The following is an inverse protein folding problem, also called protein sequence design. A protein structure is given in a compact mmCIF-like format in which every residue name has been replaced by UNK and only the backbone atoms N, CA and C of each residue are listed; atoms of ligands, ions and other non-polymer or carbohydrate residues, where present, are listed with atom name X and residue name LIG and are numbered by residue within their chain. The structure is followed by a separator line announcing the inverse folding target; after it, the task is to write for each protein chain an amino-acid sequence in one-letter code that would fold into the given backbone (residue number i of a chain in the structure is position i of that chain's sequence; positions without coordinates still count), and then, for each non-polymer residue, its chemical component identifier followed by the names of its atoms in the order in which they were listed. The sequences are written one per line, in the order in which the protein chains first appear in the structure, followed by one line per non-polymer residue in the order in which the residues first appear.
data_IF_492934253894
#
_entry.id   IF_492934253894
#
_cell.length_a   1.000
_cell.length_b   1.000
_cell.length_c   1.000
_cell.angle_alpha   90.00
_cell.angle_beta   90.00
_cell.angle_gamma   90.00
#
_symmetry.space_group_name_H-M   'P 1'
#
loop_
_entity.id
_entity.type
_entity.pdbx_description
1 polymer ?
#
# COMPACT_ATOMS: atom_id res chain seq x y z
N UNK A 1 -24.09 -17.59 -8.52
CA UNK A 1 -22.65 -16.68 -8.08
C UNK A 1 -22.09 -17.98 -6.83
N UNK A 2 -20.93 -18.45 -6.34
CA UNK A 2 -20.38 -19.05 -5.41
C UNK A 2 -21.36 -18.94 -4.18
N UNK A 3 -21.19 -18.00 -3.02
CA UNK A 3 -22.02 -17.37 -1.88
C UNK A 3 -23.13 -17.08 -1.69
N UNK A 4 -23.92 -17.44 -2.94
CA UNK A 4 -25.27 -18.03 -3.12
C UNK A 4 -25.94 -19.15 -2.86
N UNK A 5 -24.76 -20.14 -3.01
CA UNK A 5 -25.13 -21.67 -3.33
C UNK A 5 -24.99 -22.04 -1.86
N UNK A 6 -24.26 -21.21 -0.69
CA UNK A 6 -24.14 -21.62 0.61
C UNK A 6 -25.45 -21.78 1.42
N UNK A 7 -25.95 -22.49 2.03
CA UNK A 7 -27.07 -22.24 2.89
C UNK A 7 -26.66 -21.43 4.34
N UNK A 8 -25.49 -21.48 4.60
CA UNK A 8 -25.22 -20.25 6.02
C UNK A 8 -24.54 -19.11 5.09
N UNK A 9 -25.01 -18.29 3.85
CA UNK A 9 -24.62 -17.11 3.48
C UNK A 9 -25.73 -16.51 2.58
N UNK A 10 -25.75 -15.24 2.95
CA UNK A 10 -26.81 -14.45 1.99
C UNK A 10 -25.76 -13.45 1.64
N UNK A 11 -26.05 -13.03 0.44
CA UNK A 11 -25.32 -11.98 -0.68
C UNK A 11 -26.63 -10.55 -0.68
N UNK A 12 -26.46 -10.07 -0.25
CA UNK A 12 -27.36 -8.91 0.56
C UNK A 12 -27.11 -7.36 -0.27
N UNK A 13 -26.06 -7.74 -0.80
CA UNK A 13 -25.34 -5.91 -1.88
C UNK A 13 -24.52 -6.51 -2.36
N UNK A 14 -24.16 -5.68 -3.79
CA UNK A 14 -23.20 -5.92 -4.49
C UNK A 14 -22.74 -4.65 -5.56
N UNK A 15 -21.86 -4.03 -4.51
CA UNK A 15 -20.85 -2.35 -5.21
C UNK A 15 -19.82 -2.32 -6.36
N UNK A 16 -19.94 -1.66 -7.12
CA UNK A 16 -18.97 -1.83 -8.24
C UNK A 16 -18.01 -0.53 -8.03
N UNK A 17 -18.00 0.29 -7.23
CA UNK A 17 -16.90 1.00 -6.62
C UNK A 17 -16.91 1.42 -4.78
N UNK A 18 -15.73 1.93 -4.25
CA UNK A 18 -15.61 2.20 -3.24
C UNK A 18 -16.67 3.19 -2.26
N UNK A 19 -17.54 4.18 -3.40
CA UNK A 19 -18.25 5.27 -2.94
C UNK A 19 -19.82 4.12 -2.50
N UNK A 20 -20.16 3.57 -3.46
CA UNK A 20 -21.08 2.33 -3.43
C UNK A 20 -21.51 1.53 -2.33
N UNK A 21 -19.68 1.34 -2.14
CA UNK A 21 -19.73 0.24 -1.21
C UNK A 21 -19.93 0.61 0.30
N UNK A 22 -19.54 2.09 0.61
CA UNK A 22 -19.30 2.58 2.00
C UNK A 22 -21.71 3.03 1.89
N UNK A 23 -21.50 3.00 0.74
CA UNK A 23 -23.56 3.68 0.62
C UNK A 23 -23.69 2.35 1.42
N UNK A 24 -23.81 1.45 0.81
CA UNK A 24 -24.45 -0.48 1.30
C UNK A 24 -24.05 -0.52 2.09
N UNK A 25 -23.07 -0.71 2.97
CA UNK A 25 -22.18 -1.21 4.10
C UNK A 25 -23.12 -0.07 5.24
N UNK A 26 -23.47 0.66 5.16
CA UNK A 26 -24.29 1.95 5.94
C UNK A 26 -25.48 1.25 5.71
N UNK A 27 -26.31 1.26 4.89
CA UNK A 27 -27.50 1.03 4.93
C UNK A 27 -28.20 -0.18 5.23
N UNK A 28 -27.30 -1.05 5.02
CA UNK A 28 -27.25 -2.72 4.76
C UNK A 28 -26.97 -3.71 6.08
N UNK A 29 -26.16 -2.85 6.40
CA UNK A 29 -24.72 -3.21 7.46
C UNK A 29 -25.04 -5.18 7.99
N UNK A 30 -24.07 -5.02 6.34
CA UNK A 30 -23.22 -6.43 6.51
C UNK A 30 -22.74 -7.13 6.95
N UNK A 31 -22.59 -8.36 7.82
CA UNK A 31 -21.60 -9.11 8.91
C UNK A 31 -19.75 -8.93 8.30
N UNK A 32 -20.23 -9.10 6.91
CA UNK A 32 -19.01 -9.14 6.34
C UNK A 32 -18.94 -8.50 4.76
N UNK A 33 -17.83 -7.60 4.57
CA UNK A 33 -17.85 -7.47 2.92
C UNK A 33 -16.28 -8.36 2.60
N UNK A 34 -17.10 -8.23 1.45
CA UNK A 34 -15.75 -8.69 0.51
C UNK A 34 -14.80 -7.27 -0.41
N UNK A 35 -13.71 -7.20 -0.19
CA UNK A 35 -13.53 -5.67 -0.80
C UNK A 35 -12.30 -5.92 -1.47
N UNK A 36 -12.46 -5.75 -2.56
CA UNK A 36 -11.63 -5.59 -3.82
C UNK A 36 -10.69 -3.58 -3.65
N UNK A 37 -9.08 -3.96 -3.27
CA UNK A 37 -8.59 -2.77 -3.52
C UNK A 37 -8.41 -1.78 -4.51
N UNK A 38 -8.75 -2.21 -6.06
CA UNK A 38 -8.46 -1.43 -7.10
C UNK A 38 -9.91 -1.43 -7.48
N UNK A 39 -10.64 -0.62 -7.05
CA UNK A 39 -11.93 -0.07 -7.56
C UNK A 39 -11.44 1.53 -8.16
N UNK A 40 -12.68 1.82 -9.04
CA UNK A 40 -13.03 3.12 -9.85
C UNK A 40 -13.51 3.86 -8.89
N UNK A 41 -12.98 5.08 -8.87
CA UNK A 41 -13.67 6.39 -8.13
C UNK A 41 -13.16 6.76 -6.55
N UNK A 42 -13.20 5.87 -5.37
CA UNK A 42 -13.12 5.54 -4.58
C UNK A 42 -12.11 4.23 -4.27
N UNK A 43 -10.62 3.91 -4.14
CA UNK A 43 -10.26 2.51 -3.42
C UNK A 43 -10.80 2.15 -2.94
N UNK A 44 -10.86 0.58 -2.36
CA UNK A 44 -10.81 -0.11 -1.49
C UNK A 44 -10.51 0.11 -0.23
N UNK A 45 -9.20 0.71 -0.38
CA UNK A 45 -8.78 0.76 1.15
C UNK A 45 -9.40 2.31 1.77
N UNK A 46 -9.61 3.20 1.15
CA UNK A 46 -10.59 4.39 1.37
C UNK A 46 -11.82 4.38 2.00
N UNK A 47 -12.45 3.07 1.29
CA UNK A 47 -14.03 2.52 1.55
C UNK A 47 -13.78 1.45 2.84
N UNK A 48 -12.54 0.84 2.82
CA UNK A 48 -12.41 0.11 4.22
C UNK A 48 -11.93 1.16 5.42
N UNK A 49 -11.39 1.93 5.14
CA UNK A 49 -11.64 2.76 6.22
C UNK A 49 -12.66 3.52 6.88
N UNK A 50 -13.21 3.99 6.19
CA UNK A 50 -14.92 4.64 6.44
C UNK A 50 -15.41 3.29 7.09
N UNK A 51 -15.68 2.29 6.28
CA UNK A 51 -16.59 1.07 6.76
C UNK A 51 -16.17 1.16 8.19
N UNK A 52 -15.13 0.43 8.70
CA UNK A 52 -14.64 -0.16 9.41
C UNK A 52 -14.68 1.18 10.87
N UNK A 53 -14.38 2.52 10.49
CA UNK A 53 -15.20 3.78 11.25
C UNK A 53 -16.54 3.57 11.77
N UNK A 54 -17.02 3.49 11.05
CA UNK A 54 -18.73 3.94 10.89
C UNK A 54 -18.94 2.70 11.72
N UNK A 55 -18.74 1.08 11.11
CA UNK A 55 -19.10 -0.22 11.70
C UNK A 55 -18.68 -0.99 12.21
N UNK A 56 -17.98 -0.45 13.63
CA UNK A 56 -17.01 -1.51 13.69
C UNK A 56 -17.54 -2.92 14.05
N UNK A 57 -18.82 -3.19 13.93
CA UNK A 57 -19.46 -4.72 14.03
C UNK A 57 -19.12 -5.32 12.40
N UNK A 58 -19.07 -4.94 11.53
CA UNK A 58 -18.57 -5.27 10.28
C UNK A 58 -17.09 -5.90 9.65
N UNK A 59 -17.09 -6.87 9.57
CA UNK A 59 -15.73 -7.54 8.97
C UNK A 59 -15.68 -7.32 7.71
N UNK A 60 -14.17 -6.69 6.94
CA UNK A 60 -13.92 -6.76 5.88
C UNK A 60 -12.31 -7.54 5.49
N UNK A 61 -13.09 -8.31 4.35
CA UNK A 61 -12.25 -9.10 4.24
C UNK A 61 -11.61 -8.75 2.55
N UNK A 62 -10.48 -8.43 2.23
CA UNK A 62 -9.51 -7.69 1.31
C UNK A 62 -9.36 -9.01 0.27
N UNK A 63 -9.95 -8.70 -1.07
CA UNK A 63 -9.58 -9.08 -2.19
C UNK A 63 -8.45 -8.57 -3.04
N UNK A 64 -7.14 -9.30 -3.14
CA UNK A 64 -6.11 -8.85 -3.14
C UNK A 64 -4.94 -9.46 -4.55
N UNK A 65 -4.09 -8.58 -5.28
CA UNK A 65 -3.36 -9.33 -5.97
C UNK A 65 -1.95 -9.41 -5.14
N UNK A 66 -1.31 -10.21 -5.57
CA UNK A 66 0.21 -10.08 -4.70
C UNK A 66 0.95 -9.22 -5.55
N UNK A 67 0.76 -8.12 -6.24
CA UNK A 67 1.79 -7.39 -6.65
C UNK A 67 1.57 -5.93 -5.97
N UNK A 68 1.22 -5.85 -4.66
CA UNK A 68 1.02 -4.74 -4.21
C UNK A 68 0.71 -4.63 -2.95
N UNK A 69 2.30 -4.46 -2.42
CA UNK A 69 2.76 -4.59 -1.32
C UNK A 69 2.28 -3.06 -0.31
N UNK A 70 2.56 -2.08 -0.85
CA UNK A 70 2.04 -1.22 -0.20
C UNK A 70 0.25 -1.19 -0.09
N UNK A 71 -0.09 -1.03 -0.55
CA UNK A 71 -1.72 -1.45 -1.02
C UNK A 71 -2.73 -2.60 0.15
N UNK A 72 -2.15 -3.49 0.37
CA UNK A 72 -1.59 -4.45 1.46
C UNK A 72 -1.83 -4.18 2.56
N UNK A 73 -0.38 -3.31 3.14
CA UNK A 73 -0.29 -2.52 4.76
C UNK A 73 -1.02 -1.45 4.44
N UNK A 74 -1.56 -0.82 3.56
CA UNK A 74 -2.43 0.19 4.23
C UNK A 74 -3.96 0.05 3.82
N UNK A 75 -4.40 -1.18 3.47
CA UNK A 75 -5.28 -1.60 4.15
C UNK A 75 -5.92 -2.74 5.48
N UNK A 76 -4.29 -3.36 5.92
CA UNK A 76 -3.78 -3.08 7.45
C UNK A 76 -4.73 -2.43 8.16
N UNK A 77 -3.74 -0.70 7.72
CA UNK A 77 -3.97 0.18 8.66
C UNK A 77 -5.48 0.51 8.71
N UNK A 78 -6.22 0.45 7.56
CA UNK A 78 -7.62 0.98 7.42
C UNK A 78 -8.45 0.13 8.34
N UNK A 79 -7.76 -0.94 8.85
CA UNK A 79 -8.80 -2.15 10.00
C UNK A 79 -9.33 -3.49 9.48
N UNK A 80 -8.68 -3.70 7.99
CA UNK A 80 -9.46 -4.49 7.09
C UNK A 80 -9.06 -6.03 8.12
N UNK A 81 -9.47 -7.33 8.27
CA UNK A 81 -9.95 -8.04 9.06
C UNK A 81 -9.12 -9.64 8.96
N UNK A 82 -9.43 -9.57 7.61
CA UNK A 82 -8.59 -10.44 6.60
C UNK A 82 -8.31 -10.26 5.33
N UNK A 83 -7.58 -10.66 4.84
CA UNK A 83 -6.75 -10.78 3.36
C UNK A 83 -6.62 -12.29 2.78
N UNK A 84 -6.99 -12.13 1.48
CA UNK A 84 -7.23 -13.19 0.81
C UNK A 84 -6.67 -12.99 -0.86
N UNK A 85 -5.96 -13.90 -1.66
CA UNK A 85 -5.28 -13.53 -2.69
C UNK A 85 -6.88 -14.04 -3.67
N UNK A 86 -7.04 -13.24 -4.91
CA UNK A 86 -7.55 -13.44 -5.51
C UNK A 86 -8.03 -14.83 -6.61
N UNK A 87 -6.82 -15.16 -6.76
CA UNK A 87 -6.60 -16.40 -7.10
C UNK A 87 -6.59 -17.46 -6.11
N UNK A 88 -7.05 -16.97 -4.86
CA UNK A 88 -6.86 -18.25 -3.49
C UNK A 88 -8.56 -19.42 -4.35
N UNK A 89 -8.55 -20.10 -3.72
CA UNK A 89 -9.55 -21.78 -3.75
C UNK A 89 -11.22 -21.04 -3.16
N UNK A 90 -11.77 -21.58 -3.61
CA UNK A 90 -13.27 -21.11 -3.30
C UNK A 90 -13.40 -21.84 -1.94
N UNK A 91 -12.68 -23.13 -1.67
CA UNK A 91 -13.05 -23.24 -0.36
C UNK A 91 -12.54 -22.25 0.56
N UNK A 92 -10.92 -21.89 0.56
CA UNK A 92 -10.34 -20.83 1.36
C UNK A 92 -10.98 -19.50 1.34
N UNK A 93 -11.87 -19.48 0.20
CA UNK A 93 -12.73 -18.27 0.72
C UNK A 93 -13.88 -18.34 1.49
N UNK A 94 -14.53 -19.19 1.52
CA UNK A 94 -15.62 -19.78 2.09
C UNK A 94 -15.00 -19.76 3.93
N UNK A 95 -14.39 -20.39 4.06
CA UNK A 95 -13.63 -20.57 5.14
C UNK A 95 -13.00 -19.49 5.87
N UNK A 96 -12.67 -17.86 4.85
CA UNK A 96 -12.42 -17.07 5.78
C UNK A 96 -13.42 -16.27 6.10
N UNK A 97 -14.79 -16.36 5.28
CA UNK A 97 -15.52 -15.51 5.55
C UNK A 97 -16.33 -16.33 7.07
N UNK A 98 -16.34 -17.26 7.41
CA UNK A 98 -16.77 -18.25 8.59
C UNK A 98 -16.04 -17.42 9.75
N UNK A 99 -14.91 -18.16 9.18
CA UNK A 99 -13.93 -17.42 10.16
C UNK A 99 -13.58 -16.21 10.99
N UNK A 100 -14.08 -15.26 10.00
CA UNK A 100 -14.22 -13.74 10.51
C UNK A 100 -16.18 -13.88 10.69
N UNK A 101 -17.05 -14.22 10.48
CA UNK A 101 -18.34 -14.67 11.51
C UNK A 101 -17.76 -15.10 12.73
N UNK A 102 -16.77 -15.93 13.14
CA UNK A 102 -16.35 -15.94 14.21
C UNK A 102 -15.90 -15.03 15.47
N UNK A 103 -15.53 -14.16 14.55
CA UNK A 103 -14.23 -12.94 15.06
C UNK A 103 -12.93 -13.95 14.99
N UNK A 104 -13.04 -14.04 14.03
CA UNK A 104 -11.25 -14.60 13.93
C UNK A 104 -10.38 -13.85 12.90
N UNK A 105 -9.36 -13.03 13.10
CA UNK A 105 -8.71 -12.73 12.07
C UNK A 105 -8.18 -13.25 11.43
N UNK A 106 -7.95 -13.77 9.87
CA UNK A 106 -6.50 -14.83 9.17
C UNK A 106 -6.11 -13.74 8.04
N UNK A 107 -4.74 -13.83 8.34
CA UNK A 107 -3.58 -13.83 6.82
C UNK A 107 -3.37 -14.79 6.91
N UNK A 108 -3.22 -14.95 5.13
CA UNK A 108 -2.53 -16.02 4.59
C UNK A 108 -1.10 -15.90 5.34
N UNK A 109 -0.43 -16.81 4.99
CA UNK A 109 1.54 -16.54 5.80
C UNK A 109 1.87 -15.80 4.36
N UNK A 110 1.57 -15.38 3.50
CA UNK A 110 2.30 -14.84 2.18
C UNK A 110 1.98 -13.21 2.65
N UNK A 111 0.73 -12.80 3.03
CA UNK A 111 0.43 -12.07 3.30
C UNK A 111 0.72 -11.21 4.88
N UNK A 112 0.70 -12.22 5.78
CA UNK A 112 1.87 -12.23 6.85
C UNK A 112 3.16 -11.64 6.88
N UNK A 113 3.48 -12.02 5.94
CA UNK A 113 5.49 -11.89 5.98
C UNK A 113 5.20 -10.64 5.00
N UNK A 114 4.58 -9.98 4.66
CA UNK A 114 4.81 -8.50 3.97
C UNK A 114 3.77 -7.78 4.71
N UNK A 115 3.39 -7.73 5.68
CA UNK A 115 3.16 -7.30 6.88
C UNK A 115 4.05 -6.62 7.54
N UNK A 116 4.69 -8.19 8.17
CA UNK A 116 6.08 -8.10 8.99
C UNK A 116 7.59 -7.33 7.91
N UNK A 117 7.26 -7.67 6.99
CA UNK A 117 8.88 -6.98 5.83
C UNK A 117 8.45 -5.75 5.89
N UNK A 118 7.19 -5.23 6.00
CA UNK A 118 6.96 -3.62 5.65
C UNK A 118 7.09 -3.33 7.06
N UNK A 119 6.17 -3.78 8.44
CA UNK A 119 7.12 -3.24 9.73
C UNK A 119 8.01 -3.35 10.22
N UNK A 120 8.81 -4.44 9.68
CA UNK A 120 10.48 -3.82 9.44
C UNK A 120 11.01 -2.59 9.43
N UNK A 121 10.66 -2.36 7.82
CA UNK A 121 11.51 -0.98 7.45
C UNK A 121 11.17 0.21 8.05
N UNK A 122 9.96 0.02 8.40
CA UNK A 122 8.99 1.33 9.17
C UNK A 122 9.81 1.31 10.39
N UNK A 123 9.87 -0.02 11.36
CA UNK A 123 10.50 0.01 12.95
C UNK A 123 12.19 0.60 12.63
N UNK A 124 12.97 0.27 11.20
CA UNK A 124 14.20 0.60 11.20
C UNK A 124 14.11 1.81 10.85
N UNK A 125 13.35 2.77 10.30
CA UNK A 125 13.40 3.97 10.00
C UNK A 125 13.42 4.96 11.41
N UNK A 126 12.76 4.42 12.38
CA UNK A 126 12.55 5.09 13.72
C UNK A 126 13.29 4.40 15.05
N UNK A 127 13.95 3.86 15.00
CA UNK A 127 14.97 3.25 15.42
C UNK A 127 16.52 4.29 15.04
N UNK A 128 16.95 5.20 16.01
CA UNK A 128 18.25 5.51 16.26
C UNK A 128 18.90 4.32 16.38
N UNK A 129 19.87 4.58 15.39
CA UNK A 129 20.97 3.37 15.28
C UNK A 129 21.87 3.95 16.58
N UNK A 130 21.95 3.33 17.68
CA UNK A 130 22.98 3.03 18.76
C UNK A 130 23.92 2.84 17.77
N UNK A 131 25.21 3.10 17.60
CA UNK A 131 26.51 3.07 16.90
C UNK A 131 27.20 2.23 18.07
N UNK A 132 27.64 1.39 17.81
CA UNK A 132 28.71 0.35 18.24
C UNK A 132 29.56 1.75 18.18
N UNK A 133 30.70 1.85 18.70
CA UNK A 133 31.26 3.21 18.20
C UNK A 133 33.04 2.13 17.66
N UNK A 134 33.21 1.97 16.31
CA UNK A 134 34.04 2.29 15.63
C UNK A 134 34.59 3.79 15.54
N UNK A 135 35.96 3.71 16.10
CA UNK A 135 36.79 4.86 16.39
C UNK A 135 37.63 5.65 15.00
N UNK A 136 37.44 7.03 15.05
CA UNK A 136 37.38 7.78 14.15
C UNK A 136 36.36 8.13 13.14
N UNK A 137 35.28 8.95 13.64
CA UNK A 137 35.49 10.17 12.73
C UNK A 137 34.69 11.34 13.32
N UNK A 138 35.16 12.21 13.21
CA UNK A 138 34.41 13.63 14.07
C UNK A 138 33.10 14.44 13.67
N UNK A 139 32.82 14.68 15.02
CA UNK A 139 31.50 15.23 15.52
C UNK A 139 31.02 16.84 14.56
N UNK A 140 29.46 16.54 14.01
CA UNK A 140 29.25 17.32 13.34
C UNK A 140 27.51 17.76 13.81
N UNK A 141 27.13 18.79 14.44
CA UNK A 141 25.63 19.13 14.59
C UNK A 141 24.49 18.77 13.91
N UNK A 142 23.48 18.17 13.93
CA UNK A 142 22.42 17.99 12.90
C UNK A 142 21.68 19.66 12.85
N UNK A 143 21.51 19.14 11.37
CA UNK A 143 21.09 20.50 10.34
C UNK A 143 20.30 19.84 10.08
N UNK A 144 18.79 20.75 9.97
CA UNK A 144 17.76 20.01 9.41
C UNK A 144 17.78 20.49 7.66
N UNK A 145 18.37 19.20 7.55
CA UNK A 145 18.22 18.79 5.69
C UNK A 145 17.97 17.85 5.14
N UNK A 146 16.84 18.11 4.37
CA UNK A 146 16.53 16.98 3.37
C UNK A 146 17.69 15.66 3.30
N UNK A 147 17.11 14.32 3.05
CA UNK A 147 17.96 13.61 3.31
C UNK A 147 18.58 13.93 1.70
N UNK A 148 20.24 13.50 1.57
CA UNK A 148 20.35 13.56 -0.34
C UNK A 148 19.49 12.09 -0.86
N UNK A 149 19.34 12.40 -2.24
CA UNK A 149 19.31 10.80 -2.78
C UNK A 149 20.68 10.44 -3.51
N UNK A 150 19.92 9.17 -2.80
CA UNK A 150 21.11 8.30 -3.63
C UNK A 150 21.38 8.50 -5.01
N UNK A 151 22.12 7.95 -5.50
CA UNK A 151 23.06 7.73 -7.39
C UNK A 151 21.82 6.59 -8.27
N UNK A 152 21.20 5.69 -7.24
CA UNK A 152 20.32 4.70 -7.87
C UNK A 152 18.82 5.67 -7.94
N UNK A 153 18.40 6.69 -6.85
CA UNK A 153 17.14 7.53 -6.45
C UNK A 153 17.41 8.68 -7.70
N UNK A 154 18.72 9.20 -7.78
CA UNK A 154 18.70 10.14 -9.01
C UNK A 154 18.67 10.03 -10.22
N UNK A 155 19.22 8.94 -10.66
CA UNK A 155 19.10 8.36 -11.51
C UNK A 155 17.62 7.69 -12.52
N UNK A 156 16.71 7.34 -11.53
CA UNK A 156 15.49 7.23 -11.38
C UNK A 156 14.51 8.76 -11.88
N UNK A 157 14.68 9.44 -10.94
CA UNK A 157 14.73 10.76 -11.02
C UNK A 157 14.98 11.37 -12.22
N UNK A 158 15.95 11.44 -13.03
CA UNK A 158 16.42 11.82 -14.03
C UNK A 158 15.51 11.25 -15.30
N UNK A 159 15.35 9.66 -15.14
CA UNK A 159 14.25 8.95 -15.99
C UNK A 159 12.79 9.44 -15.98
N UNK A 160 12.30 9.90 -15.08
CA UNK A 160 10.78 10.63 -14.37
C UNK A 160 11.06 12.14 -15.77
N UNK A 161 12.13 12.65 -15.60
CA UNK A 161 12.46 13.87 -16.07
C UNK A 161 12.25 14.08 -17.78
N UNK A 162 12.72 12.89 -18.23
CA UNK A 162 12.45 12.53 -19.15
C UNK A 162 11.16 12.35 -19.71
N UNK A 163 10.02 12.05 -18.75
CA UNK A 163 8.99 11.63 -19.41
C UNK A 163 8.71 10.05 -19.12
N UNK A 164 9.45 9.18 -18.93
CA UNK A 164 9.58 7.44 -19.42
C UNK A 164 8.53 7.42 -18.10
N UNK A 165 7.49 6.05 -18.40
CA UNK A 165 7.20 5.42 -17.55
C UNK A 165 7.84 4.16 -16.63
N UNK A 166 7.09 3.90 -15.73
CA UNK A 166 7.47 3.00 -14.69
C UNK A 166 8.57 2.30 -15.30
N UNK A 167 7.67 1.49 -16.49
CA UNK A 167 7.80 0.15 -17.16
C UNK A 167 9.09 0.24 -18.02
N UNK A 168 9.21 1.29 -18.80
CA UNK A 168 10.37 2.15 -19.07
C UNK A 168 11.70 2.07 -18.60
N UNK A 169 11.25 3.00 -17.55
CA UNK A 169 12.23 2.93 -16.47
C UNK A 169 13.32 1.52 -15.91
N UNK A 170 12.43 0.70 -15.80
CA UNK A 170 12.59 -0.67 -15.04
C UNK A 170 13.59 -1.34 -16.43
N UNK A 171 12.96 -1.13 -17.52
CA UNK A 171 13.75 -2.00 -18.48
C UNK A 171 15.06 -1.22 -18.38
N UNK A 172 14.93 -0.08 -19.06
CA UNK A 172 16.15 1.11 -19.17
C UNK A 172 17.48 0.61 -17.94
N UNK A 173 16.86 0.32 -16.98
CA UNK A 173 18.05 0.36 -15.19
C UNK A 173 17.97 -0.90 -14.93
N UNK A 174 17.69 -2.18 -16.12
CA UNK A 174 17.22 -3.70 -15.60
C UNK A 174 16.88 -4.11 -14.30
N UNK A 175 15.78 -3.18 -14.10
CA UNK A 175 15.11 -3.34 -12.87
C UNK A 175 13.75 -4.29 -12.82
N UNK A 176 13.14 -4.78 -11.46
CA UNK A 176 11.71 -4.98 -11.74
C UNK A 176 11.24 -3.71 -11.71
N UNK A 177 9.54 -3.33 -12.59
CA UNK A 177 8.69 -2.20 -12.01
C UNK A 177 7.88 -2.06 -10.77
N UNK A 178 8.12 -3.17 -9.75
CA UNK A 178 8.04 -2.47 -8.62
C UNK A 178 9.03 -2.24 -7.72
N UNK A 179 10.34 -2.50 -8.02
CA UNK A 179 11.36 -1.81 -7.70
C UNK A 179 11.72 -0.02 -7.76
N UNK A 180 11.11 -0.08 -9.05
CA UNK A 180 10.77 1.47 -9.24
C UNK A 180 10.45 2.26 -8.64
N UNK A 181 8.75 1.39 -8.42
CA UNK A 181 7.71 2.77 -7.94
C UNK A 181 8.30 2.50 -6.66
N UNK A 182 9.07 1.46 -5.86
CA UNK A 182 9.24 1.67 -4.93
C UNK A 182 10.19 3.01 -4.88
N UNK A 183 11.21 3.26 -5.49
CA UNK A 183 12.51 4.61 -5.71
C UNK A 183 11.43 5.75 -5.92
N UNK A 184 10.55 5.94 -6.57
CA UNK A 184 9.85 7.01 -7.22
C UNK A 184 8.84 6.93 -5.63
N UNK A 185 8.27 6.22 -4.71
CA UNK A 185 7.71 6.50 -4.17
C UNK A 185 8.58 7.43 -2.67
N UNK A 186 9.85 6.74 -2.77
CA UNK A 186 10.92 7.43 -1.83
C UNK A 186 11.45 8.39 -2.04
N UNK A 187 11.36 9.05 -3.40
CA UNK A 187 11.89 10.02 -4.29
C UNK A 187 10.91 11.15 -4.05
N UNK A 188 9.55 11.14 -3.69
CA UNK A 188 8.64 11.82 -3.62
C UNK A 188 8.55 12.54 -2.28
N UNK A 189 8.68 11.49 -1.61
CA UNK A 189 8.92 11.61 0.33
C UNK A 189 10.19 12.52 0.31
N UNK A 190 11.24 12.51 -0.34
CA UNK A 190 12.21 13.15 0.22
C UNK A 190 12.25 14.41 -0.30
N UNK A 191 11.91 14.62 -1.62
CA UNK A 191 11.40 16.38 -1.97
C UNK A 191 10.13 16.63 -1.99
N UNK A 192 9.10 15.96 -1.11
CA UNK A 192 8.04 16.73 -0.75
C UNK A 192 7.07 16.84 -1.60
N UNK A 193 7.30 15.96 -2.76
CA UNK A 193 6.46 15.77 -3.86
C UNK A 193 5.20 15.28 -3.53
N UNK A 194 3.89 15.59 -4.05
CA UNK A 194 2.70 14.99 -4.01
C UNK A 194 2.44 14.15 -5.10
N UNK A 195 2.59 14.31 -6.15
CA UNK A 195 2.62 13.84 -7.54
C UNK A 195 3.67 13.45 -8.57
N UNK A 196 3.43 12.88 -9.06
CA UNK A 196 4.61 12.62 -10.45
C UNK A 196 5.08 14.13 -11.05
N UNK A 197 4.39 14.54 -11.71
CA UNK A 197 4.27 15.67 -11.75
C UNK A 197 4.77 16.87 -11.17
N UNK A 198 4.11 17.28 -10.06
CA UNK A 198 5.53 18.15 -9.18
C UNK A 198 6.41 17.45 -8.40
N UNK A 199 6.81 16.20 -8.70
CA UNK A 199 8.33 15.58 -8.63
C UNK A 199 9.20 16.01 -10.01
N UNK A 200 8.61 16.03 -11.37
CA UNK A 200 8.84 15.93 -12.33
C UNK A 200 9.85 18.09 -12.64
N UNK A 201 9.14 19.03 -12.09
CA UNK A 201 9.23 20.07 -12.21
C UNK A 201 9.94 20.53 -10.79
N UNK A 202 10.00 20.04 -9.89
CA UNK A 202 11.16 20.24 -8.82
C UNK A 202 12.42 19.71 -9.39
N UNK A 203 13.15 18.77 -9.83
CA UNK A 203 13.70 18.04 -10.41
C UNK A 203 14.30 18.69 -11.67
N UNK A 204 13.63 19.54 -12.51
CA UNK A 204 14.19 20.61 -13.53
C UNK A 204 14.11 21.94 -12.84
N UNK A 205 13.49 22.41 -11.41
CA UNK A 205 14.01 23.85 -11.57
C UNK A 205 15.26 23.46 -11.06
N UNK A 206 15.76 22.23 -10.51
CA UNK A 206 17.32 22.43 -9.34
C UNK A 206 18.22 21.93 -9.94
N UNK A 207 18.01 21.25 -11.51
CA UNK A 207 18.98 21.21 -12.27
C UNK A 207 19.43 22.79 -13.10
N UNK A 208 18.47 23.81 -13.19
CA UNK A 208 18.55 25.08 -13.92
C UNK A 208 19.50 26.02 -13.18
N UNK A 209 19.35 25.58 -11.52
CA UNK A 209 20.22 26.56 -10.37
C UNK A 209 21.44 25.87 -10.37
N UNK A 210 22.11 24.43 -10.82
CA UNK A 210 23.23 24.46 -10.97
C UNK A 210 24.12 24.35 -12.09
N UNK A 211 23.57 25.01 -13.26
CA UNK A 211 23.85 25.44 -14.26
C UNK A 211 24.42 26.83 -14.87
N UNK A 212 23.70 28.00 -13.79
CA UNK A 212 23.74 29.29 -13.72
C UNK A 212 24.83 29.66 -12.53
#
# INVERSE_FOLDING_TARGET
MLLSMEPDMEVVGQARNGVEAVELALTLRPDVILMDLHMPLKGGVSATREITQALPSCQVLVLTTLDDDETVFAAVRAGAHAYLLKDAHESELLETIRALRRGESRLTPQIARKVMDQFRRLASSDLPLTPQPRPGSSSRPPSTDTEPLSQKEERVLQLICEGMMNRQIAQTLCLAEGTVKNYVSRIMEKLHANTRIELALLANRSRSEKDN
#
